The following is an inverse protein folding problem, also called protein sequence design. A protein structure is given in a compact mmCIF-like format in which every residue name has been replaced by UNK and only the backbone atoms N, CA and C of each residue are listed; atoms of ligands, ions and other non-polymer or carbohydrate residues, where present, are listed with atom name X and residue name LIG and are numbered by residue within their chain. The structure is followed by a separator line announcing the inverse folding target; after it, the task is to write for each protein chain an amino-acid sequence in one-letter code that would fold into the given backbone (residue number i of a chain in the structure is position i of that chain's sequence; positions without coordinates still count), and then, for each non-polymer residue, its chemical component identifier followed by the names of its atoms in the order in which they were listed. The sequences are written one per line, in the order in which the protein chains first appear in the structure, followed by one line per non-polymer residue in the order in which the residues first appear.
data_IF_354271824540
#
_entry.id   IF_354271824540
#
_cell.length_a   1.000
_cell.length_b   1.000
_cell.length_c   1.000
_cell.angle_alpha   90.00
_cell.angle_beta   90.00
_cell.angle_gamma   90.00
#
_symmetry.space_group_name_H-M   'P 1'
#
loop_
_entity.id
_entity.type
_entity.pdbx_description
1 polymer ?
#
# COMPACT_ATOMS: atom_id res chain seq x y z
N UNK A 1 16.95 -4.52 7.24
CA UNK A 1 16.06 -3.76 6.87
C UNK A 1 15.61 -4.03 5.80
N UNK A 2 14.37 -4.38 4.87
CA UNK A 2 13.78 -4.05 3.04
C UNK A 2 14.49 -2.92 3.30
N UNK A 3 14.30 -1.70 3.59
CA UNK A 3 14.27 -0.21 3.04
C UNK A 3 16.31 -0.61 2.82
N UNK A 4 16.96 -0.82 3.74
CA UNK A 4 18.61 -0.75 3.35
C UNK A 4 18.96 -1.49 2.20
N UNK A 5 18.27 -3.49 2.39
CA UNK A 5 18.60 -3.76 1.24
C UNK A 5 18.09 -2.95 -0.38
N UNK A 6 16.99 -2.62 -0.15
CA UNK A 6 16.93 -1.37 -1.71
C UNK A 6 17.58 -0.64 -1.39
N UNK A 7 18.14 0.36 -0.51
CA UNK A 7 19.05 0.77 -0.68
C UNK A 7 20.68 0.32 -1.13
N UNK A 8 20.92 -0.31 -1.00
CA UNK A 8 22.38 -0.91 -1.13
C UNK A 8 22.23 -1.62 -2.98
N UNK A 9 21.33 -2.20 -3.12
CA UNK A 9 21.13 -2.80 -4.51
C UNK A 9 20.68 -1.17 -5.53
N UNK A 10 20.24 -0.57 -4.99
CA UNK A 10 20.00 0.37 -5.91
C UNK A 10 21.60 1.82 -6.26
N UNK A 11 21.93 1.94 -5.28
CA UNK A 11 22.97 2.12 -5.33
C UNK A 11 24.39 1.71 -6.25
N UNK A 12 24.30 0.30 -6.44
CA UNK A 12 25.03 -0.34 -7.35
C UNK A 12 24.59 -0.22 -9.01
N UNK A 13 23.22 0.39 -8.91
CA UNK A 13 22.83 0.74 -10.27
C UNK A 13 22.76 2.39 -10.58
N UNK A 14 23.59 3.27 -9.45
CA UNK A 14 24.02 4.63 -9.31
C UNK A 14 22.89 5.86 -9.33
N UNK A 15 21.40 5.08 -8.23
CA UNK A 15 20.62 5.28 -7.77
C UNK A 15 20.69 5.65 -6.29
N UNK A 16 20.84 6.64 -6.01
CA UNK A 16 21.08 7.49 -4.63
C UNK A 16 19.17 7.00 -3.67
N UNK A 17 18.92 6.23 -2.99
CA UNK A 17 17.81 5.76 -2.09
C UNK A 17 18.24 7.06 -0.84
N UNK A 18 17.55 7.89 -0.73
CA UNK A 18 17.30 7.97 1.30
C UNK A 18 16.20 7.70 1.80
N UNK A 19 16.60 6.90 3.26
CA UNK A 19 15.64 7.24 3.97
C UNK A 19 15.20 7.51 4.57
N UNK A 20 13.52 7.85 4.74
CA UNK A 20 12.81 8.69 6.04
C UNK A 20 12.16 7.99 6.77
N UNK A 21 12.07 8.17 7.72
CA UNK A 21 11.45 7.59 8.69
C UNK A 21 10.17 8.30 9.57
N UNK A 22 9.01 8.16 8.79
CA UNK A 22 7.80 8.77 9.85
C UNK A 22 6.92 8.07 10.95
N UNK A 23 5.96 9.04 11.67
CA UNK A 23 5.00 8.52 12.40
C UNK A 23 4.14 7.82 11.96
N UNK A 24 3.11 6.51 12.19
CA UNK A 24 2.53 6.15 11.54
C UNK A 24 1.46 7.29 11.27
N UNK A 25 0.65 7.75 11.71
CA UNK A 25 -0.24 9.38 11.28
C UNK A 25 0.31 9.94 10.03
N UNK A 26 1.35 10.62 10.09
CA UNK A 26 1.67 10.98 8.85
C UNK A 26 2.20 10.18 7.72
N UNK A 27 2.53 9.16 8.09
CA UNK A 27 2.31 7.88 6.71
C UNK A 27 1.12 7.98 6.46
N UNK A 28 0.27 7.42 7.09
CA UNK A 28 -1.09 7.14 6.75
C UNK A 28 -1.90 8.53 5.65
N UNK A 29 -1.62 9.49 6.31
CA UNK A 29 -2.33 11.19 5.64
C UNK A 29 -0.99 11.20 3.83
N UNK A 30 0.05 10.57 4.30
CA UNK A 30 0.76 11.35 3.11
C UNK A 30 1.40 12.13 3.44
N UNK A 31 1.79 12.69 4.58
CA UNK A 31 2.23 13.44 5.00
C UNK A 31 3.89 13.67 5.09
N UNK A 32 4.23 14.02 3.21
CA UNK A 32 5.83 13.84 3.12
C UNK A 32 6.01 14.42 1.55
N UNK A 33 7.39 14.92 1.64
CA UNK A 33 7.94 14.58 0.49
C UNK A 33 8.77 13.87 -0.45
N UNK A 34 8.33 13.12 -0.61
CA UNK A 34 9.07 11.42 -0.79
C UNK A 34 8.67 10.99 -2.30
N UNK A 35 9.69 10.45 -3.03
CA UNK A 35 9.08 9.92 -4.40
C UNK A 35 8.52 8.37 -3.95
N UNK A 36 8.96 7.49 -3.01
CA UNK A 36 8.45 6.43 -2.37
C UNK A 36 7.75 5.94 -1.59
N UNK A 37 6.72 5.84 -0.91
CA UNK A 37 6.16 4.96 0.78
C UNK A 37 6.48 3.62 0.77
N UNK A 38 6.89 3.57 1.45
CA UNK A 38 6.83 2.06 1.46
C UNK A 38 5.78 1.37 2.86
N UNK A 39 4.99 0.46 2.53
CA UNK A 39 3.96 0.02 4.23
C UNK A 39 3.85 -1.42 3.89
N UNK A 40 3.14 -2.09 5.14
CA UNK A 40 2.33 -3.22 4.88
C UNK A 40 0.72 -3.10 5.05
N UNK A 41 0.37 -3.75 4.57
CA UNK A 41 -1.46 -4.23 4.64
C UNK A 41 -1.74 -5.51 4.46
N UNK A 42 -2.81 -5.68 5.52
CA UNK A 42 -3.29 -7.17 5.60
C UNK A 42 -4.81 -7.17 5.26
N UNK A 43 -5.70 -7.71 4.42
CA UNK A 43 -6.81 -7.92 4.07
C UNK A 43 -7.39 -9.16 5.03
N UNK A 44 -8.34 -8.45 5.20
CA UNK A 44 -9.41 -9.71 6.34
C UNK A 44 -10.09 -10.28 4.86
N UNK A 45 -11.02 -11.37 4.93
CA UNK A 45 -11.25 -12.31 4.20
C UNK A 45 -12.84 -10.98 3.89
N UNK A 46 -13.38 -11.18 2.55
CA UNK A 46 -12.86 -11.53 0.92
C UNK A 46 -11.93 -10.40 0.59
N UNK A 47 -10.47 -11.02 0.48
CA UNK A 47 -9.53 -10.16 0.17
C UNK A 47 -9.78 -8.74 -1.10
N UNK A 48 -10.58 -9.44 -2.11
CA UNK A 48 -10.93 -8.70 -3.30
C UNK A 48 -11.42 -7.23 -3.08
N UNK A 49 -12.42 -7.30 -1.82
CA UNK A 49 -12.88 -6.17 -2.01
C UNK A 49 -12.80 -5.45 -0.85
N UNK A 50 -11.73 -5.86 -0.11
CA UNK A 50 -10.98 -5.11 0.87
C UNK A 50 -9.62 -4.50 0.44
N UNK A 51 -9.38 -4.77 -0.67
CA UNK A 51 -7.98 -4.62 -1.22
C UNK A 51 -8.49 -3.52 -2.14
N UNK A 52 -9.43 -3.00 -2.52
CA UNK A 52 -10.62 -2.05 -3.53
C UNK A 52 -10.89 -0.73 -2.44
N UNK A 53 -10.72 -1.29 -1.15
CA UNK A 53 -11.32 -0.30 -0.36
C UNK A 53 -10.58 0.20 0.30
N UNK A 54 -9.35 -0.41 0.95
CA UNK A 54 -8.00 0.11 0.85
C UNK A 54 -7.41 1.38 -0.03
N UNK A 55 -7.68 0.92 -1.28
CA UNK A 55 -6.77 1.76 -2.20
C UNK A 55 -7.61 2.56 -2.72
N UNK A 56 -8.77 3.21 -2.34
CA UNK A 56 -9.97 3.76 -2.30
C UNK A 56 -9.81 5.33 -1.08
N UNK A 57 -9.11 4.17 0.08
CA UNK A 57 -10.06 5.05 1.30
C UNK A 57 -8.91 5.46 1.87
N UNK A 58 -7.56 5.21 2.27
CA UNK A 58 -6.43 5.49 2.46
C UNK A 58 -5.64 7.22 2.35
N UNK A 59 -5.66 7.99 2.99
CA UNK A 59 -5.38 9.49 2.57
C UNK A 59 -4.17 9.44 1.50
N UNK A 60 -3.36 8.36 2.22
CA UNK A 60 -2.27 8.45 1.08
C UNK A 60 -2.18 7.97 -0.25
N UNK A 61 -2.74 6.83 -0.11
CA UNK A 61 -3.28 6.26 -1.42
C UNK A 61 -3.81 6.82 -2.50
N UNK A 62 -4.81 8.17 -1.79
CA UNK A 62 -5.70 8.74 -2.35
C UNK A 62 -4.80 9.88 -3.71
N UNK A 63 -3.76 10.22 -3.21
CA UNK A 63 -2.53 11.50 -3.89
C UNK A 63 -1.40 10.16 -4.54
N UNK A 64 -1.18 9.15 -4.13
CA UNK A 64 0.31 8.34 -4.99
C UNK A 64 -0.60 7.21 -5.98
N UNK A 65 -1.80 6.63 -5.54
CA UNK A 65 -1.68 5.16 -6.30
C UNK A 65 -2.44 5.77 -8.17
N UNK A 66 -2.98 7.27 -8.24
CA UNK A 66 -3.07 7.62 -9.92
C UNK A 66 -2.20 9.00 -10.20
N UNK A 67 -1.17 9.28 -9.45
CA UNK A 67 0.14 9.73 -10.16
C UNK A 67 -0.07 11.04 -9.83
N UNK A 68 -0.90 11.15 -8.68
CA UNK A 68 -1.51 12.70 -8.94
C UNK A 68 -2.54 13.49 -9.25
N UNK A 69 -3.24 12.78 -9.79
CA UNK A 69 -4.33 12.75 -10.64
C UNK A 69 -5.34 12.52 -9.97
N UNK A 70 -6.40 13.95 -9.16
CA UNK A 70 -6.94 13.89 -8.43
C UNK A 70 -8.36 13.41 -8.94
N UNK A 71 -8.61 13.95 -10.24
CA UNK A 71 -9.80 13.44 -11.18
C UNK A 71 -10.17 12.06 -10.98
N UNK A 72 -8.99 11.80 -11.92
CA UNK A 72 -8.71 9.88 -12.04
C UNK A 72 -8.87 9.34 -10.44
N UNK A 73 -9.27 9.78 -9.83
CA UNK A 73 -9.05 8.86 -8.65
C UNK A 73 -10.20 9.23 -8.12
N UNK A 74 -10.91 10.27 -7.84
CA UNK A 74 -12.39 10.41 -7.61
C UNK A 74 -13.41 9.93 -8.61
N UNK A 75 -13.03 9.66 -9.90
CA UNK A 75 -13.64 8.64 -11.43
C UNK A 75 -13.61 7.24 -10.78
N UNK A 76 -12.57 6.50 -10.61
CA UNK A 76 -12.36 5.49 -9.87
C UNK A 76 -13.35 5.29 -8.70
N UNK A 77 -13.26 6.06 -7.42
CA UNK A 77 -13.73 6.01 -6.61
C UNK A 77 -15.45 5.70 -6.56
N UNK A 78 -15.84 6.90 -7.09
CA UNK A 78 -17.44 6.75 -7.96
C UNK A 78 -17.85 5.68 -8.31
N UNK A 79 -17.31 4.97 -9.62
CA UNK A 79 -17.05 4.00 -10.21
C UNK A 79 -17.12 2.48 -9.04
N UNK A 80 -15.85 2.44 -8.24
CA UNK A 80 -16.40 1.11 -7.28
C UNK A 80 -17.39 1.16 -6.64
N UNK A 81 -17.77 2.61 -5.74
CA UNK A 81 -18.66 2.86 -5.39
C UNK A 81 -20.03 2.27 -6.04
N UNK A 82 -20.39 2.49 -6.91
CA UNK A 82 -21.43 2.24 -8.03
C UNK A 82 -21.47 0.46 -8.24
N UNK A 83 -20.06 -0.10 -8.10
CA UNK A 83 -20.46 -1.76 -8.77
C UNK A 83 -19.70 -1.79 -9.69
N UNK A 84 -19.71 -0.57 -10.65
CA UNK A 84 -19.26 -0.84 -12.45
C UNK A 84 -17.59 -0.80 -12.11
N UNK A 85 -17.28 -0.77 -11.53
CA UNK A 85 -15.39 -0.92 -10.97
C UNK A 85 -15.07 -2.05 -9.98
N UNK A 86 -14.77 -2.96 -10.42
CA UNK A 86 -14.38 -4.40 -9.17
C UNK A 86 -12.82 -3.52 -8.95
N UNK A 87 -12.40 -4.38 -7.31
CA UNK A 87 -11.52 -3.88 -6.79
C UNK A 87 -10.34 -4.70 -7.06
N UNK A 88 -10.52 -5.55 -7.29
CA UNK A 88 -9.26 -6.66 -8.20
C UNK A 88 -8.67 -5.88 -9.48
N UNK A 89 -9.74 -5.50 -10.19
CA UNK A 89 -9.30 -4.84 -11.59
C UNK A 89 -8.68 -3.49 -11.00
N UNK A 90 -9.27 -2.59 -10.28
CA UNK A 90 -8.19 -1.07 -10.10
C UNK A 90 -7.13 -1.94 -9.44
N UNK A 91 -6.88 -2.87 -8.70
CA UNK A 91 -5.69 -3.24 -8.03
C UNK A 91 -5.01 -3.81 -9.10
N UNK A 92 -4.93 -4.49 -10.24
CA UNK A 92 -4.37 -5.05 -11.37
C UNK A 92 -3.89 -3.59 -12.24
N UNK A 93 -4.74 -2.45 -12.94
CA UNK A 93 -4.45 -1.45 -13.04
C UNK A 93 -3.59 -0.31 -12.30
N UNK A 94 -3.38 -0.31 -11.22
CA UNK A 94 -2.41 0.71 -10.91
C UNK A 94 -1.18 -0.27 -10.28
N UNK A 95 -0.90 -1.50 -10.40
CA UNK A 95 -0.01 -2.24 -10.46
C UNK A 95 1.07 -2.09 -11.74
N UNK A 96 0.06 -2.45 -13.05
CA UNK A 96 0.15 -2.06 -14.14
C UNK A 96 1.15 -0.96 -14.92
N UNK A 97 0.79 -0.09 -13.73
CA UNK A 97 0.89 1.22 -13.96
C UNK A 97 2.31 1.70 -13.37
N UNK A 98 2.49 0.83 -12.36
CA UNK A 98 3.74 1.05 -11.54
C UNK A 98 3.20 1.85 -10.40
N UNK A 99 1.96 2.56 -10.04
CA UNK A 99 2.11 3.01 -8.77
C UNK A 99 1.90 2.28 -7.15
N UNK A 100 1.47 1.38 -7.23
CA UNK A 100 1.77 0.19 -6.46
C UNK A 100 2.83 -0.96 -6.91
N UNK A 101 3.45 -1.32 -6.61
CA UNK A 101 4.80 -2.31 -6.44
C UNK A 101 4.51 -3.60 -4.81
N UNK A 102 3.87 -4.59 -5.34
CA UNK A 102 4.18 -5.57 -3.93
C UNK A 102 5.22 -6.14 -4.08
N UNK A 103 6.17 -6.07 -3.11
CA UNK A 103 7.37 -6.84 -3.14
C UNK A 103 7.01 -8.33 -2.45
N UNK A 104 6.54 -8.49 -1.46
CA UNK A 104 6.26 -9.93 -1.04
C UNK A 104 5.39 -9.92 -0.40
N UNK A 105 4.93 -11.12 0.00
CA UNK A 105 3.74 -12.00 0.66
C UNK A 105 4.34 -12.42 2.40
N UNK A 106 4.11 -11.36 3.58
CA UNK A 106 5.32 -12.35 4.41
C UNK A 106 4.20 -12.86 4.96
N UNK A 107 4.03 -13.74 6.14
CA UNK A 107 3.00 -14.17 7.06
C UNK A 107 3.38 -13.55 8.49
N UNK A 108 2.17 -13.27 9.17
CA UNK A 108 2.18 -12.50 10.31
C UNK A 108 2.42 -13.87 10.85
N UNK A 109 3.62 -13.79 12.19
CA UNK A 109 4.04 -14.71 12.99
C UNK A 109 3.71 -13.76 14.49
N UNK A 110 2.51 -14.55 15.34
CA UNK A 110 1.76 -13.60 16.35
C UNK A 110 3.05 -14.71 17.58
N UNK A 111 3.78 -13.89 17.69
CA UNK A 111 4.43 -14.44 18.86
C UNK A 111 3.28 -14.27 20.40
N UNK A 112 2.56 -16.10 20.55
CA UNK A 112 2.43 -15.92 21.96
C UNK A 112 2.98 -15.76 23.09
N UNK A 113 2.84 -15.05 24.16
CA UNK A 113 3.12 -15.88 25.39
C UNK A 113 2.72 -17.16 25.42
N UNK A 114 3.28 -17.97 26.31
CA UNK A 114 2.45 -19.58 25.49
C UNK A 114 1.29 -20.04 26.81
N UNK A 115 0.40 -18.89 26.89
CA UNK A 115 -0.68 -19.23 27.24
C UNK A 115 -1.93 -18.54 27.21
N UNK A 116 -1.58 -18.48 25.93
CA UNK A 116 -2.89 -17.76 25.07
C UNK A 116 -3.69 -18.81 24.16
N UNK A 117 -4.40 -19.34 24.32
CA UNK A 117 -5.42 -20.59 24.17
C UNK A 117 -6.43 -19.85 23.33
N UNK A 118 -6.63 -19.52 22.25
CA UNK A 118 -7.86 -19.20 21.34
C UNK A 118 -9.32 -19.81 21.93
N UNK A 119 -10.03 -19.55 22.22
CA UNK A 119 -11.52 -19.62 22.86
C UNK A 119 -12.41 -20.39 21.59
N UNK A 120 -12.29 -21.61 21.17
CA UNK A 120 -13.32 -22.21 20.71
C UNK A 120 -14.58 -22.11 20.93
#
# INVERSE_FOLDING_TARGET
MLAREMQFLLKQQGIILQLMEQDYEEWANGEGNVDLWLGTVNFPVPEVWNAGAWLLSLPLLRHSVSGGDAERFARWQHAWRAGSLQGKQLTQQVIHDGWLQPLFHHWMRLKSPGQAQGSV
#
